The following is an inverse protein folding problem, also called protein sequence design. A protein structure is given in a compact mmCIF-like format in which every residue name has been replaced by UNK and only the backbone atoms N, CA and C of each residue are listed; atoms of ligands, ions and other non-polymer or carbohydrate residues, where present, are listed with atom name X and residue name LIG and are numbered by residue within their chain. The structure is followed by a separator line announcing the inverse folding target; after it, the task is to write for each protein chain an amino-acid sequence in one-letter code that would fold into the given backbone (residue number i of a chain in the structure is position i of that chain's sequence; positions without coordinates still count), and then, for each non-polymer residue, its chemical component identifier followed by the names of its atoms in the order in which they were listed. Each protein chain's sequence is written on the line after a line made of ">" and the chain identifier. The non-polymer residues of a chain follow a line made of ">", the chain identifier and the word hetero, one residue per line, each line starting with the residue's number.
data_IF_942712533240
#
_entry.id   IF_942712533240
#
_cell.length_a   1.000
_cell.length_b   1.000
_cell.length_c   1.000
_cell.angle_alpha   90.00
_cell.angle_beta   90.00
_cell.angle_gamma   90.00
#
_symmetry.space_group_name_H-M   'P 1'
#
loop_
_entity.id
_entity.type
_entity.pdbx_description
1 polymer ?
#
# COMPACT_ATOMS: atom_id res chain seq x y z
N UNK A 1 16.32 -34.98 -40.17
CA UNK A 1 16.47 -34.32 -39.51
C UNK A 1 15.13 -33.85 -39.45
N UNK A 2 14.18 -33.82 -40.33
CA UNK A 2 12.77 -33.12 -40.38
C UNK A 2 11.87 -33.79 -38.98
N UNK A 3 11.88 -35.09 -38.30
CA UNK A 3 11.45 -35.34 -37.98
C UNK A 3 10.91 -34.31 -35.91
N UNK A 4 12.53 -34.49 -35.52
CA UNK A 4 12.41 -33.63 -34.46
C UNK A 4 11.95 -31.94 -34.18
N UNK A 5 12.47 -31.36 -35.59
CA UNK A 5 11.93 -30.01 -35.85
C UNK A 5 10.16 -29.99 -36.01
N UNK A 6 9.86 -30.93 -36.75
CA UNK A 6 8.40 -31.01 -36.34
C UNK A 6 7.74 -31.03 -35.39
N UNK A 7 8.26 -31.88 -34.76
CA UNK A 7 8.24 -32.28 -33.21
C UNK A 7 8.05 -30.70 -32.39
N UNK A 8 9.68 -30.17 -32.48
CA UNK A 8 9.14 -29.09 -31.84
C UNK A 8 7.98 -28.05 -32.00
N UNK A 9 7.99 -27.51 -33.70
CA UNK A 9 7.16 -26.94 -34.07
C UNK A 9 5.58 -27.06 -33.87
N UNK A 10 5.70 -28.35 -33.38
CA UNK A 10 3.81 -28.80 -32.97
C UNK A 10 3.86 -28.91 -31.01
N UNK A 11 5.32 -28.78 -30.65
CA UNK A 11 5.02 -28.74 -28.92
C UNK A 11 4.84 -27.36 -28.94
N UNK A 12 5.14 -26.20 -30.01
CA UNK A 12 5.22 -24.89 -29.40
C UNK A 12 3.67 -24.41 -29.95
N UNK A 13 3.36 -24.80 -31.62
CA UNK A 13 1.65 -24.75 -31.52
C UNK A 13 0.59 -25.31 -30.38
N UNK A 14 1.07 -26.30 -29.81
CA UNK A 14 0.00 -26.86 -28.57
C UNK A 14 0.20 -25.82 -27.08
N UNK A 15 1.55 -25.37 -26.77
CA UNK A 15 2.11 -24.56 -26.02
C UNK A 15 0.99 -23.01 -26.60
N UNK A 16 1.01 -22.45 -27.91
CA UNK A 16 0.34 -21.47 -28.52
C UNK A 16 -1.22 -21.98 -28.26
N UNK A 17 -1.70 -22.70 -28.38
CA UNK A 17 -3.20 -23.22 -28.45
C UNK A 17 -3.79 -23.23 -27.05
N UNK A 18 -2.97 -24.12 -25.90
CA UNK A 18 -3.25 -23.84 -24.36
C UNK A 18 -2.87 -22.55 -23.85
N UNK A 19 -2.36 -21.71 -24.87
CA UNK A 19 -2.25 -20.72 -24.10
C UNK A 19 -3.59 -19.42 -24.88
N UNK A 20 -4.72 -20.07 -24.75
CA UNK A 20 -5.74 -19.27 -25.14
C UNK A 20 -5.66 -18.60 -24.21
N UNK A 21 -5.99 -17.10 -24.50
CA UNK A 21 -6.23 -16.14 -23.34
C UNK A 21 -7.63 -16.73 -22.24
N UNK A 22 -7.23 -16.56 -21.18
CA UNK A 22 -8.62 -17.21 -20.54
C UNK A 22 -9.15 -16.00 -19.82
N UNK A 23 -10.70 -16.06 -20.88
CA UNK A 23 -11.36 -14.63 -20.62
C UNK A 23 -11.93 -15.10 -18.82
N UNK A 24 -11.17 -14.13 -18.06
CA UNK A 24 -11.56 -14.44 -16.54
C UNK A 24 -12.79 -13.20 -16.92
N UNK A 25 -13.97 -13.77 -16.86
CA UNK A 25 -15.42 -12.82 -16.86
C UNK A 25 -14.96 -12.49 -15.10
N UNK A 26 -15.16 -11.03 -15.02
CA UNK A 26 -14.94 -10.37 -14.03
C UNK A 26 -16.61 -10.62 -12.96
N UNK A 27 -16.79 -11.57 -12.83
CA UNK A 27 -17.75 -12.17 -12.02
C UNK A 27 -18.73 -10.98 -11.17
N UNK A 28 -18.10 -10.15 -10.35
CA UNK A 28 -18.06 -9.29 -9.69
C UNK A 28 -16.74 -8.15 -9.24
N UNK A 29 -17.49 -6.56 -9.69
CA UNK A 29 -16.65 -5.99 -8.97
C UNK A 29 -17.24 -5.31 -7.63
N UNK A 30 -16.48 -5.28 -6.67
CA UNK A 30 -16.76 -3.94 -5.36
C UNK A 30 -15.64 -3.41 -5.06
N UNK A 31 -16.22 -1.63 -5.37
CA UNK A 31 -15.44 -0.66 -4.79
C UNK A 31 -15.96 -0.15 -3.61
N UNK A 32 -15.02 -0.06 -2.60
CA UNK A 32 -14.96 0.20 -1.54
C UNK A 32 -13.91 1.40 -1.12
N UNK A 33 -14.23 2.37 -0.13
CA UNK A 33 -13.14 2.93 0.21
C UNK A 33 -13.75 3.98 1.83
N UNK A 34 -12.57 4.57 2.13
CA UNK A 34 -12.62 5.85 2.88
C UNK A 34 -11.93 6.87 2.77
N UNK A 35 -12.62 7.87 3.75
CA UNK A 35 -12.09 9.26 3.58
C UNK A 35 -11.72 9.81 5.14
N UNK A 36 -10.73 9.87 5.23
CA UNK A 36 -10.48 10.63 6.79
C UNK A 36 -9.83 11.82 6.75
N UNK A 37 -10.21 12.51 7.51
CA UNK A 37 -9.47 13.87 8.11
C UNK A 37 -9.01 13.83 9.50
N UNK A 38 -7.75 14.24 9.88
CA UNK A 38 -7.27 14.64 11.15
C UNK A 38 -6.23 16.12 11.28
N UNK A 39 -6.84 16.74 12.28
CA UNK A 39 -6.50 17.37 12.63
C UNK A 39 -6.10 17.26 14.25
N UNK A 40 -4.48 17.81 14.15
CA UNK A 40 -3.55 17.40 15.28
C UNK A 40 -2.79 18.73 15.99
N UNK A 41 -2.99 18.85 17.39
CA UNK A 41 -2.61 20.51 17.56
C UNK A 41 -2.28 20.21 18.65
N UNK A 42 -0.60 20.55 18.52
CA UNK A 42 0.70 19.87 19.50
C UNK A 42 0.76 21.38 20.33
N UNK A 43 1.18 21.48 21.49
CA UNK A 43 2.03 22.14 22.21
C UNK A 43 2.75 21.55 22.93
N UNK A 44 4.00 22.09 23.17
CA UNK A 44 5.36 21.71 24.36
C UNK A 44 5.65 20.21 23.73
N UNK A 45 5.81 20.14 22.78
CA UNK A 45 6.01 18.79 22.19
C UNK A 45 7.97 18.01 21.81
N UNK A 46 8.63 19.49 22.28
CA UNK A 46 9.62 19.35 23.00
C UNK A 46 10.13 19.28 24.37
N UNK A 47 10.95 18.98 24.69
CA UNK A 47 12.06 18.49 26.12
C UNK A 47 12.54 19.69 26.55
N UNK A 48 12.64 20.99 25.48
CA UNK A 48 13.91 21.78 25.36
C UNK A 48 13.14 22.86 25.85
N UNK A 49 13.45 23.30 27.04
CA UNK A 49 12.99 24.62 28.11
C UNK A 49 13.76 25.43 27.98
N UNK A 50 14.13 25.98 26.34
CA UNK A 50 14.18 27.09 26.40
C UNK A 50 15.68 27.58 27.03
N UNK A 51 16.67 26.40 26.89
CA UNK A 51 17.75 26.84 27.77
C UNK A 51 19.17 26.58 27.18
N UNK A 52 19.75 27.53 26.20
CA UNK A 52 21.25 27.18 25.27
C UNK A 52 22.23 27.29 26.54
N UNK A 53 22.20 26.19 27.36
CA UNK A 53 23.72 26.40 27.88
C UNK A 53 24.82 26.11 27.06
N UNK A 54 25.31 27.41 27.05
CA UNK A 54 26.58 27.35 26.47
C UNK A 54 28.01 27.53 27.66
N UNK A 55 28.79 26.52 28.08
CA UNK A 55 29.58 25.90 28.71
C UNK A 55 30.79 27.31 29.74
N UNK A 56 30.24 27.79 30.75
CA UNK A 56 30.48 28.99 31.42
C UNK A 56 28.93 29.35 31.95
N UNK A 57 27.87 28.94 32.26
CA UNK A 57 27.43 29.33 33.88
C UNK A 57 26.51 30.87 33.72
N UNK A 58 26.23 31.10 32.76
CA UNK A 58 25.17 32.32 32.12
C UNK A 58 23.82 31.71 31.56
N UNK A 59 23.12 31.69 32.38
CA UNK A 59 21.51 31.24 31.69
C UNK A 59 21.05 32.62 30.89
N UNK A 60 21.39 32.19 29.42
CA UNK A 60 20.58 33.60 28.94
C UNK A 60 19.08 33.37 28.46
N UNK A 61 18.28 33.39 28.82
CA UNK A 61 17.23 33.54 28.66
C UNK A 61 16.66 33.69 27.18
N UNK A 62 16.92 32.68 26.51
CA UNK A 62 16.47 32.49 24.65
C UNK A 62 14.61 32.71 24.97
N UNK A 63 14.27 33.62 24.50
CA UNK A 63 12.95 33.88 23.89
C UNK A 63 12.06 32.63 24.09
N UNK A 64 11.29 32.34 24.63
CA UNK A 64 9.86 31.29 24.42
C UNK A 64 9.72 31.34 23.34
N UNK A 65 10.37 30.49 22.55
CA UNK A 65 10.37 30.23 20.73
C UNK A 65 8.43 29.15 21.48
N UNK A 66 7.66 29.71 20.65
CA UNK A 66 6.30 29.68 21.05
C UNK A 66 6.43 27.65 20.18
N UNK A 67 6.60 27.11 20.95
CA UNK A 67 6.57 25.39 20.48
C UNK A 67 4.87 24.85 20.41
N UNK A 68 4.40 25.47 19.61
CA UNK A 68 3.20 25.10 18.82
C UNK A 68 3.56 24.33 17.42
N UNK A 69 2.76 23.64 17.15
CA UNK A 69 2.87 22.78 15.73
C UNK A 69 1.00 22.05 15.55
N UNK A 70 0.56 22.55 14.31
CA UNK A 70 -0.70 22.07 13.78
C UNK A 70 -0.19 21.71 12.77
N UNK A 71 -1.38 20.46 12.63
CA UNK A 71 -1.44 19.16 11.09
C UNK A 71 -2.47 19.03 11.43
N UNK A 72 -3.13 19.42 9.88
CA UNK A 72 -3.88 18.88 8.91
C UNK A 72 -3.97 17.94 7.70
N UNK A 73 -4.45 16.99 7.96
CA UNK A 73 -4.11 16.28 7.11
C UNK A 73 -5.67 15.24 6.56
N UNK A 74 -5.64 14.93 5.39
CA UNK A 74 -6.90 14.31 4.48
C UNK A 74 -6.10 13.18 3.82
N UNK A 75 -6.82 11.88 3.95
CA UNK A 75 -6.80 10.53 3.60
C UNK A 75 -7.76 10.11 2.77
N UNK A 76 -7.41 9.47 1.81
CA UNK A 76 -8.72 8.86 0.52
C UNK A 76 -8.21 7.90 0.03
N UNK A 77 -8.77 6.72 0.24
CA UNK A 77 -8.64 5.22 -0.34
C UNK A 77 -9.53 4.69 -1.04
N UNK A 78 -9.09 4.53 -2.09
CA UNK A 78 -9.92 3.73 -3.12
C UNK A 78 -9.78 2.25 -2.70
N UNK A 79 -10.15 1.22 -3.05
CA UNK A 79 -10.65 0.08 -3.05
C UNK A 79 -11.50 -0.59 -3.93
N UNK A 80 -10.45 -1.32 -4.96
CA UNK A 80 -11.83 -2.48 -5.86
C UNK A 80 -11.00 -3.79 -5.85
N UNK A 81 -12.00 -4.02 -5.30
CA UNK A 81 -11.99 -5.97 -5.08
C UNK A 81 -12.47 -6.68 -6.58
N UNK A 82 -11.74 -7.74 -7.35
CA UNK A 82 -12.72 -7.92 -8.48
C UNK A 82 -12.51 -9.48 -8.42
N UNK A 83 -13.49 -10.56 -8.09
CA UNK A 83 -13.64 -11.85 -8.70
C UNK A 83 -13.63 -12.35 -10.06
N UNK A 84 -12.00 -12.82 -10.28
CA UNK A 84 -11.94 -12.70 -11.61
C UNK A 84 -12.41 -14.22 -12.35
N UNK A 85 -12.16 -15.61 -11.84
CA UNK A 85 -12.63 -16.84 -11.95
C UNK A 85 -12.91 -17.37 -10.55
N UNK A 86 -13.54 -18.91 -10.38
CA UNK A 86 -13.72 -19.74 -8.90
C UNK A 86 -12.36 -19.40 -8.42
N UNK A 87 -12.48 -19.19 -6.96
CA UNK A 87 -11.14 -19.03 -6.16
C UNK A 87 -10.01 -17.86 -6.71
N UNK A 88 -10.45 -17.66 -7.56
CA UNK A 88 -9.14 -16.15 -7.71
C UNK A 88 -10.00 -15.11 -7.95
N UNK A 89 -9.39 -13.99 -6.92
CA UNK A 89 -9.42 -12.76 -7.02
C UNK A 89 -8.55 -11.53 -6.83
N UNK A 90 -8.54 -10.54 -7.40
CA UNK A 90 -7.86 -9.46 -7.35
C UNK A 90 -8.37 -8.29 -6.53
N UNK A 91 -6.95 -7.57 -6.04
CA UNK A 91 -7.37 -6.59 -5.40
C UNK A 91 -6.32 -5.33 -5.60
N UNK A 92 -7.17 -4.14 -5.94
CA UNK A 92 -6.03 -3.12 -5.65
C UNK A 92 -6.64 -1.97 -4.84
N UNK A 93 -5.22 -1.15 -4.25
CA UNK A 93 -5.85 -0.35 -3.48
C UNK A 93 -5.15 1.00 -4.07
N UNK A 94 -5.80 2.14 -4.29
CA UNK A 94 -5.57 3.76 -4.47
C UNK A 94 -5.45 4.70 -2.91
N UNK A 95 -4.35 5.65 -2.68
CA UNK A 95 -4.53 6.37 -1.60
C UNK A 95 -3.86 7.66 -2.26
N UNK A 96 -4.32 8.28 -1.27
CA UNK A 96 -4.20 9.94 -1.43
C UNK A 96 -3.88 10.26 -0.06
N UNK A 97 -3.06 10.75 0.25
CA UNK A 97 -2.44 11.43 1.49
C UNK A 97 -2.75 12.80 1.10
N UNK A 98 -3.42 13.57 1.58
CA UNK A 98 -2.81 15.18 1.88
C UNK A 98 -2.60 16.01 3.40
N UNK A 99 -1.30 16.56 3.23
CA UNK A 99 -1.23 17.88 4.31
C UNK A 99 -1.71 19.30 3.47
N UNK A 100 -2.20 19.99 4.35
CA UNK A 100 -3.01 20.94 3.89
C UNK A 100 -1.87 22.29 4.31
N UNK A 101 -1.00 21.82 5.48
CA UNK A 101 -0.43 23.30 5.80
C UNK A 101 0.75 23.60 5.35
N UNK A 102 1.28 22.58 4.60
CA UNK A 102 2.35 21.90 3.60
C UNK A 102 2.03 22.01 2.00
N UNK A 103 2.80 23.78 1.48
CA UNK A 103 2.79 23.43 0.05
C UNK A 103 3.89 22.39 -0.91
N UNK A 104 3.91 21.30 -0.52
CA UNK A 104 4.96 20.36 -1.48
C UNK A 104 3.57 19.69 -2.55
N UNK A 105 4.58 19.84 -3.50
CA UNK A 105 4.49 20.00 -5.09
C UNK A 105 3.75 18.51 -4.93
N UNK A 106 5.02 16.97 -4.44
CA UNK A 106 4.77 15.73 -4.21
C UNK A 106 3.97 15.82 -3.08
N UNK A 107 3.07 15.86 -3.00
CA UNK A 107 2.07 15.82 -1.79
C UNK A 107 0.43 15.43 -2.27
N UNK A 108 0.17 15.46 -3.77
CA UNK A 108 -0.94 15.71 -3.92
C UNK A 108 -0.73 14.56 -4.88
N UNK A 109 -0.01 13.60 -5.44
CA UNK A 109 -0.09 12.24 -5.95
C UNK A 109 -0.98 11.16 -4.94
N UNK A 110 -1.22 10.14 -6.30
CA UNK A 110 -1.78 9.28 -6.14
C UNK A 110 -1.29 7.96 -5.83
N UNK A 111 -0.90 7.73 -4.82
CA UNK A 111 0.20 6.00 -4.56
C UNK A 111 -1.05 4.77 -4.74
N UNK A 112 -0.07 4.12 -5.09
CA UNK A 112 -0.65 2.52 -5.26
C UNK A 112 -0.12 1.85 -3.92
N UNK A 113 -1.07 1.84 -3.07
CA UNK A 113 -1.09 1.20 -1.60
C UNK A 113 -1.44 -0.33 -1.57
N UNK A 114 -2.39 -0.66 -2.30
CA UNK A 114 -2.20 -2.54 -2.30
C UNK A 114 -2.44 -2.98 -3.64
N UNK A 115 -1.77 -4.22 -4.11
CA UNK A 115 -2.56 -4.58 -5.24
C UNK A 115 -1.49 -6.15 -5.75
N UNK A 116 -2.36 -6.85 -5.36
CA UNK A 116 -2.29 -8.09 -4.85
C UNK A 116 -3.74 -9.29 -5.50
N UNK A 117 -3.38 -10.40 -5.73
CA UNK A 117 -4.32 -11.80 -6.25
C UNK A 117 -3.67 -12.36 -5.35
N UNK A 118 -5.25 -13.40 -5.25
CA UNK A 118 -5.47 -14.26 -4.12
C UNK A 118 -5.96 -15.59 -5.13
N UNK A 119 -5.05 -16.52 -5.17
CA UNK A 119 -5.93 -17.73 -5.64
C UNK A 119 -6.31 -19.00 -3.94
N UNK A 120 -6.93 -19.26 -3.88
CA UNK A 120 -7.49 -19.95 -3.06
C UNK A 120 -7.80 -21.63 -3.06
N UNK A 121 -7.69 -22.13 -2.22
CA UNK A 121 -7.75 -23.56 -2.78
C UNK A 121 -6.80 -24.38 -3.89
N UNK A 122 -5.67 -23.67 -3.50
CA UNK A 122 -4.13 -24.29 -4.84
C UNK A 122 -4.19 -25.89 -4.55
N UNK A 123 -3.64 -26.33 -5.07
CA UNK A 123 -3.53 -27.84 -5.49
C UNK A 123 -4.97 -28.97 -4.74
N UNK A 124 -6.23 -28.25 -4.86
CA UNK A 124 -6.78 -29.33 -3.96
C UNK A 124 -7.09 -29.89 -2.37
N UNK A 125 -6.22 -28.68 -2.28
CA UNK A 125 -6.19 -28.06 -0.57
C UNK A 125 -6.21 -26.76 -0.15
N UNK A 126 -6.85 -27.00 1.39
CA UNK A 126 -7.24 -25.44 1.64
C UNK A 126 -6.16 -24.62 1.61
N UNK A 127 -5.49 -24.60 0.58
CA UNK A 127 -4.08 -23.81 0.88
C UNK A 127 -4.88 -21.96 -0.26
N UNK A 128 -4.49 -20.85 0.62
CA UNK A 128 -4.52 -19.76 -0.01
C UNK A 128 -3.30 -19.25 -0.26
N UNK A 129 -2.84 -18.97 -1.43
CA UNK A 129 -1.70 -18.58 -1.81
C UNK A 129 -1.85 -16.76 -2.13
N UNK A 130 -1.27 -15.69 -2.00
CA UNK A 130 -1.39 -14.30 -1.69
C UNK A 130 -0.41 -13.83 -3.14
N UNK A 131 -0.47 -12.91 -3.66
CA UNK A 131 0.84 -13.13 -4.63
C UNK A 131 0.60 -10.88 -5.11
N UNK A 132 1.57 -10.30 -4.26
CA UNK A 132 1.65 -9.05 -4.52
C UNK A 132 2.29 -7.78 -3.37
N UNK A 133 1.47 -6.69 -3.49
CA UNK A 133 1.56 -6.05 -2.24
C UNK A 133 0.76 -5.74 -1.84
N UNK A 134 0.64 -6.39 -0.29
CA UNK A 134 -0.48 -6.97 0.57
C UNK A 134 0.11 -6.35 2.13
N UNK A 135 -0.87 -6.49 2.78
CA UNK A 135 -0.67 -6.16 4.10
C UNK A 135 -0.29 -7.76 5.04
N UNK A 136 0.93 -7.13 5.73
CA UNK A 136 1.77 -8.35 6.62
C UNK A 136 1.72 -7.78 7.72
N UNK A 137 0.70 -8.78 8.75
CA UNK A 137 0.63 -8.22 10.12
C UNK A 137 0.71 -10.04 10.68
N UNK A 138 1.48 -10.01 11.55
CA UNK A 138 2.14 -11.53 12.10
C UNK A 138 2.27 -10.94 13.70
N UNK A 139 1.32 -11.87 14.13
CA UNK A 139 0.85 -11.65 16.13
C UNK A 139 0.15 -10.37 16.61
N UNK A 140 0.61 -9.84 17.42
CA UNK A 140 0.08 -8.62 17.91
C UNK A 140 0.86 -7.06 17.19
N UNK A 141 1.76 -7.45 15.79
CA UNK A 141 1.91 -6.39 15.08
C UNK A 141 3.39 -6.45 15.58
N UNK A 142 4.15 -6.79 16.40
CA UNK A 142 5.31 -6.13 17.23
C UNK A 142 6.19 -6.85 16.13
N UNK A 143 5.86 -8.01 15.14
CA UNK A 143 7.33 -8.03 14.16
C UNK A 143 7.01 -7.77 12.82
N UNK A 144 5.83 -7.55 12.43
CA UNK A 144 5.53 -7.02 11.08
C UNK A 144 3.99 -6.33 11.38
N UNK A 145 3.90 -5.00 11.25
CA UNK A 145 3.01 -4.50 11.76
C UNK A 145 2.43 -3.29 10.31
N UNK A 146 1.35 -2.83 10.04
CA UNK A 146 0.90 -2.11 9.52
C UNK A 146 1.70 -0.51 9.38
#
# INVERSE_FOLDING_TARGET
>A
MSRKIALFCALIGLVAFVAHPAYAEVQNIKVSGDIQALGVYRNNYDLEDGKVIFGGGADIDSYPAEDTDSLFMSVVRLRVDADLTDNVSACVRLANLREWDVAEAAADDIVLDLAYVTLKEMLYSPLTLVIGRQILQYGDGLILGP
#
